data_IF_447235703181
#
_entry.id   IF_447235703181
#
_cell.length_a   1.000
_cell.length_b   1.000
_cell.length_c   1.000
_cell.angle_alpha   90.00
_cell.angle_beta   90.00
_cell.angle_gamma   90.00
#
_symmetry.space_group_name_H-M   'P 1'
#
loop_
_entity.id
_entity.type
_entity.pdbx_description
1 polymer ?
#
# COMPACT_ATOMS: atom_id res chain seq x y z
N UNK A 1 -9.60 -7.77 -31.28
CA UNK A 1 -10.84 -6.50 -30.42
C UNK A 1 -10.87 -5.52 -31.58
N UNK A 2 -9.93 -4.88 -31.88
CA UNK A 2 -9.32 -3.36 -32.70
C UNK A 2 -10.56 -3.50 -34.18
N UNK A 3 -10.49 -4.67 -34.43
CA UNK A 3 -11.54 -5.13 -35.72
C UNK A 3 -12.92 -4.80 -35.40
N UNK A 4 -13.36 -5.19 -34.51
CA UNK A 4 -15.11 -4.62 -33.94
C UNK A 4 -15.33 -3.63 -33.38
N UNK A 5 -14.60 -2.87 -33.37
CA UNK A 5 -14.90 -1.72 -32.95
C UNK A 5 -14.85 -0.70 -34.10
N UNK A 6 -13.94 -0.78 -35.01
CA UNK A 6 -13.65 -0.14 -36.27
C UNK A 6 -15.24 -0.31 -37.50
N UNK A 7 -15.72 -1.27 -37.09
CA UNK A 7 -16.89 -2.03 -38.19
C UNK A 7 -18.37 -2.05 -37.54
N UNK A 8 -18.21 -2.12 -35.96
CA UNK A 8 -19.84 -2.06 -35.10
C UNK A 8 -20.38 -0.80 -34.62
N UNK A 9 -21.85 -0.59 -34.88
CA UNK A 9 -22.06 0.56 -34.02
C UNK A 9 -22.12 0.77 -32.82
N UNK A 10 -21.08 1.72 -32.38
CA UNK A 10 -20.89 2.37 -31.15
C UNK A 10 -21.84 2.15 -30.24
N UNK A 11 -22.97 2.46 -30.89
CA UNK A 11 -24.57 2.74 -29.84
C UNK A 11 -25.37 1.01 -29.81
N UNK A 12 -25.09 0.37 -30.34
CA UNK A 12 -25.40 -1.27 -29.85
C UNK A 12 -24.35 -2.13 -29.44
N UNK A 13 -23.19 -1.41 -29.40
CA UNK A 13 -21.98 -2.40 -28.37
C UNK A 13 -21.63 -1.26 -27.42
N UNK A 14 -22.15 -1.96 -26.43
CA UNK A 14 -21.43 -1.92 -24.53
C UNK A 14 -20.20 -1.04 -24.78
N UNK A 15 -19.79 -0.04 -25.20
CA UNK A 15 -18.67 0.39 -24.89
C UNK A 15 -17.95 0.91 -23.59
N UNK A 16 -19.17 1.14 -22.44
CA UNK A 16 -18.45 1.29 -21.24
C UNK A 16 -18.10 -0.32 -20.88
N UNK A 17 -18.90 -1.33 -20.70
CA UNK A 17 -18.33 -2.78 -20.26
C UNK A 17 -16.82 -3.23 -21.40
N UNK A 18 -16.93 -2.99 -22.59
CA UNK A 18 -15.73 -3.04 -23.22
C UNK A 18 -14.19 -2.17 -23.00
N UNK A 19 -14.94 -0.81 -22.34
CA UNK A 19 -13.11 -0.19 -22.11
C UNK A 19 -13.02 -0.58 -20.61
N UNK A 20 -14.09 -1.00 -19.60
CA UNK A 20 -13.65 -1.26 -18.51
C UNK A 20 -12.55 -2.67 -18.61
N UNK A 21 -13.72 -3.83 -19.41
CA UNK A 21 -12.95 -5.11 -19.36
C UNK A 21 -11.79 -4.79 -20.43
N UNK A 22 -11.46 -4.06 -21.47
CA UNK A 22 -10.04 -3.54 -21.83
C UNK A 22 -9.03 -2.76 -20.73
N UNK A 23 -9.17 -2.19 -19.84
CA UNK A 23 -8.80 -1.65 -18.83
C UNK A 23 -7.88 -3.03 -18.23
N UNK A 24 -9.35 -4.19 -17.66
CA UNK A 24 -8.79 -5.10 -16.62
C UNK A 24 -8.13 -6.49 -16.99
N UNK A 25 -8.21 -6.42 -18.34
CA UNK A 25 -7.39 -7.17 -18.40
C UNK A 25 -6.13 -6.58 -19.90
N UNK A 26 -5.64 -5.89 -19.70
CA UNK A 26 -4.72 -5.10 -20.22
C UNK A 26 -4.21 -4.86 -21.82
N UNK A 27 -5.74 -4.72 -22.31
CA UNK A 27 -5.97 -4.62 -23.91
C UNK A 27 -5.76 -3.09 -24.19
N UNK A 28 -4.70 -2.34 -24.34
CA UNK A 28 -3.89 -1.22 -24.52
C UNK A 28 -4.43 -0.80 -26.06
N UNK A 29 -4.17 -1.50 -26.96
CA UNK A 29 -4.84 -1.41 -28.02
C UNK A 29 -6.38 -0.70 -28.05
N UNK A 30 -7.46 -1.20 -27.11
CA UNK A 30 -8.31 -1.09 -27.65
C UNK A 30 -8.95 0.49 -26.13
N UNK A 31 -8.01 0.23 -25.17
CA UNK A 31 -8.28 1.09 -24.19
C UNK A 31 -7.44 2.86 -24.84
N UNK A 32 -6.53 2.88 -25.75
CA UNK A 32 -6.30 4.04 -26.18
C UNK A 32 -6.73 4.06 -27.74
N UNK A 33 -7.63 3.66 -28.18
CA UNK A 33 -8.17 3.49 -29.09
C UNK A 33 -9.81 4.51 -28.50
N UNK A 34 -10.21 4.00 -27.33
CA UNK A 34 -12.00 4.34 -27.13
C UNK A 34 -10.89 5.79 -26.35
N UNK A 35 -10.48 5.57 -25.99
CA UNK A 35 -9.50 7.43 -25.21
C UNK A 35 -9.54 7.85 -26.32
N UNK A 36 -9.06 8.22 -27.85
CA UNK A 36 -8.55 8.41 -29.00
C UNK A 36 -9.69 9.04 -29.37
N UNK A 37 -11.04 8.48 -29.49
CA UNK A 37 -11.93 8.57 -30.24
C UNK A 37 -13.45 9.51 -29.97
N UNK A 38 -13.10 9.92 -28.32
CA UNK A 38 -14.15 10.55 -27.67
C UNK A 38 -14.91 9.88 -26.88
N UNK A 39 -15.11 8.56 -27.51
CA UNK A 39 -15.97 7.59 -26.55
C UNK A 39 -15.87 7.67 -25.06
N UNK A 40 -15.07 8.36 -24.74
CA UNK A 40 -14.25 8.27 -23.16
C UNK A 40 -15.84 8.92 -22.39
N UNK A 41 -16.61 10.08 -22.79
CA UNK A 41 -17.85 10.35 -22.30
C UNK A 41 -18.88 9.49 -22.07
N UNK A 42 -18.87 7.90 -22.35
CA UNK A 42 -20.02 6.78 -21.99
C UNK A 42 -19.21 6.00 -20.80
N UNK A 43 -17.57 5.74 -20.38
CA UNK A 43 -17.08 5.29 -19.97
C UNK A 43 -16.63 5.72 -18.12
N UNK A 44 -16.81 5.03 -17.40
CA UNK A 44 -16.83 5.42 -16.15
C UNK A 44 -15.19 4.94 -15.86
N UNK A 45 -14.08 6.02 -15.70
CA UNK A 45 -13.32 6.32 -15.75
C UNK A 45 -12.54 5.83 -14.26
N UNK A 46 -13.00 5.93 -13.27
CA UNK A 46 -13.16 5.72 -11.73
C UNK A 46 -13.17 4.34 -11.76
N UNK A 47 -14.30 3.11 -12.09
CA UNK A 47 -14.40 1.80 -12.60
C UNK A 47 -12.98 1.03 -13.16
N UNK A 48 -12.75 1.76 -14.45
CA UNK A 48 -12.11 1.66 -15.71
C UNK A 48 -10.48 1.17 -14.82
N UNK A 49 -10.08 2.52 -13.95
CA UNK A 49 -8.77 2.88 -13.30
C UNK A 49 -8.76 1.25 -12.19
N UNK A 50 -9.78 1.28 -11.29
CA UNK A 50 -9.93 0.14 -10.41
C UNK A 50 -9.65 -0.94 -10.66
N UNK A 51 -10.13 -1.14 -11.91
CA UNK A 51 -9.84 -2.92 -12.56
C UNK A 51 -8.62 -2.64 -13.40
N UNK A 52 -8.08 -1.89 -13.51
CA UNK A 52 -6.50 -1.77 -14.26
C UNK A 52 -5.65 -2.27 -12.83
N UNK A 53 -5.96 -1.73 -11.69
CA UNK A 53 -5.35 -1.52 -10.37
C UNK A 53 -5.30 -3.25 -9.47
N UNK A 54 -6.80 -3.25 -9.97
CA UNK A 54 -7.33 -4.43 -8.57
C UNK A 54 -6.04 -5.85 -9.69
N UNK A 55 -6.20 -5.87 -11.30
CA UNK A 55 -4.97 -6.64 -11.74
C UNK A 55 -3.89 -6.56 -12.27
N UNK A 56 -3.26 -5.71 -11.90
CA UNK A 56 -1.79 -5.52 -11.99
C UNK A 56 -1.56 -5.03 -13.24
N UNK A 57 -2.41 -4.01 -14.09
CA UNK A 57 -2.09 -3.62 -15.18
C UNK A 57 -1.61 -2.43 -15.66
N UNK A 58 -0.33 -2.70 -15.21
CA UNK A 58 1.31 -1.39 -14.91
C UNK A 58 0.62 -0.44 -16.07
N UNK A 59 0.67 -0.78 -17.33
CA UNK A 59 0.54 -0.40 -18.63
C UNK A 59 -0.73 0.49 -18.77
N UNK A 60 -2.08 0.05 -18.57
CA UNK A 60 -3.02 0.48 -18.43
C UNK A 60 -3.37 1.59 -17.57
N UNK A 61 -2.70 1.47 -16.28
CA UNK A 61 -2.78 2.66 -15.52
C UNK A 61 -2.21 3.36 -15.84
N UNK A 62 -0.92 3.54 -16.24
CA UNK A 62 -0.02 4.51 -16.62
C UNK A 62 -0.83 5.27 -17.86
N UNK A 63 -1.28 4.49 -18.90
CA UNK A 63 -1.89 5.32 -19.78
C UNK A 63 -3.17 6.43 -19.01
N UNK A 64 -4.32 5.63 -18.64
CA UNK A 64 -5.19 6.01 -17.69
C UNK A 64 -4.52 7.82 -16.74
N UNK A 65 -3.83 7.44 -16.09
CA UNK A 65 -2.66 8.46 -15.36
C UNK A 65 -2.82 9.42 -16.62
N UNK A 66 -2.10 9.26 -17.86
CA UNK A 66 -1.53 10.33 -19.19
C UNK A 66 -3.10 10.98 -19.35
N UNK A 67 -4.26 10.04 -19.88
CA UNK A 67 -4.85 10.76 -20.26
C UNK A 67 -6.57 11.27 -19.45
N UNK A 68 -6.55 10.54 -18.57
CA UNK A 68 -8.02 11.36 -17.97
C UNK A 68 -7.53 11.86 -16.69
N UNK A 69 -8.03 13.24 -17.26
CA UNK A 69 -8.28 13.90 -15.10
C UNK A 69 -8.30 13.08 -13.84
N UNK A 70 -6.97 12.59 -13.07
CA UNK A 70 -7.00 11.88 -12.12
C UNK A 70 -7.68 12.36 -11.30
N UNK A 71 -7.58 13.99 -11.08
CA UNK A 71 -8.53 14.77 -9.64
C UNK A 71 -9.92 13.90 -9.58
N UNK A 72 -10.78 13.48 -10.42
CA UNK A 72 -12.08 12.95 -10.08
C UNK A 72 -11.79 11.79 -9.88
N UNK A 73 -10.89 10.74 -10.12
CA UNK A 73 -11.24 8.94 -9.46
C UNK A 73 -11.28 9.24 -8.34
N UNK A 74 -12.02 8.12 -8.00
CA UNK A 74 -12.27 7.36 -6.46
C UNK A 74 -11.30 5.97 -6.45
N UNK A 75 -9.92 6.75 -5.82
CA UNK A 75 -9.00 5.46 -6.30
C UNK A 75 -9.00 4.71 -4.61
N UNK A 76 -9.65 4.91 -3.76
CA UNK A 76 -10.29 4.08 -2.35
C UNK A 76 -10.01 3.06 -3.06
N UNK A 77 -10.69 2.19 -3.84
CA UNK A 77 -10.69 0.75 -4.16
C UNK A 77 -9.56 -0.03 -4.79
N UNK A 78 -8.77 0.93 -5.60
CA UNK A 78 -7.58 0.79 -6.29
C UNK A 78 -6.27 0.49 -5.19
N UNK A 79 -6.27 1.63 -4.77
CA UNK A 79 -5.42 1.92 -3.71
C UNK A 79 -5.42 0.19 -2.26
N UNK A 80 -6.90 -0.27 -2.21
CA UNK A 80 -6.75 -1.45 -1.30
C UNK A 80 -6.44 -2.94 -1.91
N UNK A 81 -6.85 -2.97 -3.50
CA UNK A 81 -6.78 -3.60 -3.99
C UNK A 81 -4.98 -3.57 -4.32
N UNK A 82 -4.69 -2.69 -4.49
CA UNK A 82 -3.09 -2.67 -4.51
C UNK A 82 -2.26 -3.42 -3.77
N UNK A 83 -2.61 -2.42 -2.37
CA UNK A 83 -1.74 -3.37 -1.19
C UNK A 83 -2.04 -4.50 -0.43
N UNK A 84 -3.65 -4.62 -0.86
CA UNK A 84 -3.78 -6.32 -0.64
C UNK A 84 -2.83 -7.33 -1.63
N UNK A 85 -2.80 -7.31 -3.00
CA UNK A 85 -1.96 -7.84 -3.68
C UNK A 85 -0.38 -7.57 -4.24
N UNK A 86 -0.17 -6.36 -3.64
CA UNK A 86 1.56 -6.45 -3.32
C UNK A 86 1.95 -5.62 -5.06
N UNK A 87 1.13 -4.90 -4.98
CA UNK A 87 1.29 -4.31 -6.68
C UNK A 87 2.06 -2.88 -6.41
N UNK A 88 3.57 -2.84 -5.84
CA UNK A 88 4.45 -2.14 -5.77
C UNK A 88 4.37 -0.62 -6.39
N UNK A 89 4.96 -1.11 -8.03
CA UNK A 89 5.42 -0.43 -8.57
C UNK A 89 3.56 1.02 -9.03
N UNK A 90 2.42 -0.01 -8.94
CA UNK A 90 1.37 0.80 -9.37
C UNK A 90 0.82 1.45 -7.63
N UNK A 91 1.48 1.17 -6.62
CA UNK A 91 1.25 2.00 -5.47
C UNK A 91 2.01 3.21 -5.74
N UNK A 92 3.26 3.09 -6.27
CA UNK A 92 3.87 4.26 -6.46
C UNK A 92 3.55 5.27 -7.29
N UNK A 93 2.98 4.60 -8.76
CA UNK A 93 2.32 5.23 -9.84
C UNK A 93 0.59 6.23 -9.05
N UNK A 94 -0.08 5.65 -7.97
CA UNK A 94 -1.19 5.66 -7.53
C UNK A 94 -0.99 6.86 -6.47
N UNK A 95 -0.01 6.65 -5.48
CA UNK A 95 0.47 7.35 -4.78
C UNK A 95 1.03 9.03 -5.11
N UNK A 96 1.75 9.17 -6.38
CA UNK A 96 2.65 10.57 -6.78
C UNK A 96 1.49 11.05 -7.81
N UNK A 97 0.38 10.47 -8.69
CA UNK A 97 -0.26 10.99 -9.59
C UNK A 97 -1.62 11.13 -8.79
N UNK A 98 -2.34 10.81 -7.82
CA UNK A 98 -3.62 10.95 -7.56
C UNK A 98 -3.76 11.41 -6.32
N UNK A 99 -4.82 12.15 -5.90
CA UNK A 99 -5.57 12.71 -4.50
C UNK A 99 -6.14 11.67 -4.26
N UNK A 100 -5.43 11.38 -2.65
CA UNK A 100 -5.42 10.46 -1.53
C UNK A 100 -6.29 11.07 -0.69
N UNK A 101 -7.49 10.47 0.43
CA UNK A 101 -7.62 10.97 1.56
C UNK A 101 -6.34 10.56 2.46
N UNK A 102 -6.24 10.95 3.69
CA UNK A 102 -5.75 9.96 5.42
C UNK A 102 -6.15 8.68 5.27
N UNK A 103 -7.65 8.97 5.01
CA UNK A 103 -8.29 7.39 5.48
C UNK A 103 -7.70 6.40 4.22
N UNK A 104 -7.90 6.81 3.15
CA UNK A 104 -7.54 5.98 1.82
C UNK A 104 -6.15 5.02 2.13
N UNK A 105 -4.84 6.00 2.54
CA UNK A 105 -3.78 5.76 2.80
C UNK A 105 -3.78 5.08 3.87
N UNK A 106 -4.46 5.19 4.96
CA UNK A 106 -4.56 4.43 5.96
C UNK A 106 -5.05 3.18 6.04
N UNK A 107 -5.94 3.01 5.11
CA UNK A 107 -6.48 1.87 4.87
C UNK A 107 -5.62 0.94 4.36
N UNK A 108 -5.15 1.41 3.07
CA UNK A 108 -4.36 1.19 2.10
C UNK A 108 -2.84 0.10 2.84
N UNK A 109 -2.02 1.05 3.72
CA UNK A 109 -1.34 0.44 4.99
C UNK A 109 -1.33 -0.32 5.44
N UNK A 110 -2.90 -0.70 6.07
CA UNK A 110 -2.99 -1.69 7.02
C UNK A 110 -3.24 -2.75 6.35
N UNK A 111 -3.84 -2.71 4.97
CA UNK A 111 -4.49 -3.56 4.59
C UNK A 111 -3.15 -4.27 3.81
N UNK A 112 -1.63 -3.51 3.13
CA UNK A 112 -0.52 -4.36 3.07
C UNK A 112 0.30 -4.91 4.48
N UNK A 113 0.14 -4.36 5.22
CA UNK A 113 0.91 -4.97 6.35
C UNK A 113 0.10 -6.44 6.83
N UNK A 114 -1.30 -6.48 7.33
CA UNK A 114 -1.92 -7.50 7.16
C UNK A 114 -1.44 -8.42 5.78
N UNK A 115 -1.15 -8.10 4.93
CA UNK A 115 -0.71 -9.24 3.79
C UNK A 115 0.62 -9.52 3.74
N UNK A 116 1.14 -8.57 4.24
CA UNK A 116 2.98 -8.84 4.40
C UNK A 116 3.57 -8.48 2.96
N UNK A 117 2.81 -7.15 2.29
CA UNK A 117 3.56 -6.60 1.30
C UNK A 117 4.23 -5.74 1.59
N UNK A 118 5.46 -6.16 2.01
CA UNK A 118 6.93 -4.66 2.44
C UNK A 118 7.00 -4.02 1.28
N UNK A 119 6.79 -4.06 0.05
CA UNK A 119 7.58 -3.27 -1.24
C UNK A 119 5.93 -2.19 -0.78
N UNK A 120 5.48 -2.42 -1.07
CA UNK A 120 4.24 -1.14 -0.94
C UNK A 120 3.94 -0.62 0.78
N UNK A 121 4.26 -1.38 1.51
CA UNK A 121 4.10 -0.66 2.66
C UNK A 121 5.76 0.28 2.58
N UNK A 122 6.70 0.00 2.32
CA UNK A 122 8.07 0.95 2.16
C UNK A 122 7.59 2.16 0.72
N UNK A 123 6.83 2.07 -0.42
CA UNK A 123 6.28 2.96 -1.09
C UNK A 123 5.14 3.47 0.04
N UNK A 124 4.66 3.71 0.68
CA UNK A 124 3.66 4.40 1.46
C UNK A 124 4.59 5.41 2.58
N UNK A 125 5.34 4.24 3.23
CA UNK A 125 6.30 5.35 4.08
C UNK A 125 7.14 5.93 3.71
N UNK A 126 8.08 6.05 2.34
CA UNK A 126 8.78 6.95 1.91
C UNK A 126 7.82 8.22 1.19
N UNK A 127 5.96 8.23 1.01
CA UNK A 127 5.75 9.16 0.76
C UNK A 127 4.69 9.93 1.85
N UNK A 128 4.43 9.30 2.85
CA UNK A 128 3.47 9.86 3.70
C UNK A 128 4.30 9.57 5.25
N UNK A 129 3.56 11.05 5.75
CA UNK A 129 4.22 10.85 7.35
C UNK A 129 3.19 9.90 8.31
N UNK A 130 4.60 9.10 9.18
CA UNK A 130 3.73 8.04 9.95
C UNK A 130 2.99 8.28 11.18
N UNK A 131 2.91 10.05 11.07
CA UNK A 131 1.53 10.44 11.88
C UNK A 131 0.44 10.24 11.26
N UNK A 132 0.18 9.88 10.21
CA UNK A 132 -1.23 9.95 9.47
C UNK A 132 -1.39 8.59 9.79
N UNK A 133 -0.90 7.71 9.87
CA UNK A 133 -1.10 6.30 10.13
C UNK A 133 -0.83 5.59 11.14
N UNK A 134 -2.05 4.98 11.35
CA UNK A 134 -2.62 3.46 12.79
C UNK A 134 -1.39 2.55 13.04
N UNK A 135 -0.23 3.19 12.87
CA UNK A 135 1.01 1.93 13.18
C UNK A 135 0.61 0.48 14.06
N UNK A 136 0.21 1.14 14.90
CA UNK A 136 -0.39 0.04 16.07
C UNK A 136 -0.95 -0.68 15.41
N UNK A 137 -2.52 -0.33 15.01
CA UNK A 137 -3.54 -1.21 14.36
C UNK A 137 -2.97 -2.19 13.39
N UNK A 138 -2.05 -1.40 12.40
CA UNK A 138 -1.73 -2.50 11.21
C UNK A 138 -0.90 -3.04 11.59
N UNK A 139 0.76 -2.81 12.42
CA UNK A 139 1.30 -4.44 12.86
C UNK A 139 0.47 -4.93 13.74
N UNK A 140 -0.51 -4.53 14.44
CA UNK A 140 -1.71 -5.73 15.37
C UNK A 140 -2.06 -7.32 14.26
N UNK A 141 -2.56 -6.22 13.21
CA UNK A 141 -3.06 -6.89 11.98
C UNK A 141 -2.17 -8.26 11.52
N UNK A 142 -1.24 -7.36 11.18
CA UNK A 142 -0.22 -8.16 10.81
C UNK A 142 0.62 -9.28 11.49
N UNK A 143 0.32 -9.24 12.98
CA UNK A 143 0.62 -10.56 13.82
C UNK A 143 -0.10 -11.39 14.09
N UNK A 144 -1.74 -11.18 13.66
CA UNK A 144 -3.02 -12.05 13.61
C UNK A 144 -2.69 -13.18 12.64
N UNK A 145 -1.92 -12.68 11.42
CA UNK A 145 -1.86 -13.72 10.33
C UNK A 145 -0.54 -14.99 10.20
N UNK A 146 0.60 -14.49 11.94
CA UNK A 146 1.87 -15.05 11.95
C UNK A 146 2.91 -15.39 11.01
N UNK A 147 2.25 -14.79 9.77
CA UNK A 147 3.35 -14.85 8.64
C UNK A 147 4.74 -13.42 8.79
N UNK A 148 4.10 -12.96 8.93
CA UNK A 148 4.61 -11.44 8.26
C UNK A 148 5.72 -10.79 9.40
N UNK A 149 6.43 -11.71 10.38
CA UNK A 149 7.61 -11.12 10.98
C UNK A 149 8.53 -9.98 10.61
N UNK A 150 9.08 -10.74 9.25
CA UNK A 150 9.62 -9.75 8.41
C UNK A 150 9.32 -8.71 8.21
N UNK A 151 8.43 -8.15 7.82
CA UNK A 151 7.73 -6.98 8.04
C UNK A 151 7.48 -5.98 8.90
N UNK A 152 7.38 -6.35 10.11
CA UNK A 152 7.01 -6.23 11.30
C UNK A 152 8.53 -5.41 11.59
N UNK A 153 9.93 -6.17 11.46
CA UNK A 153 10.92 -5.85 11.83
C UNK A 153 11.83 -5.24 11.07
N UNK A 154 11.02 -4.83 9.71
CA UNK A 154 11.96 -3.65 8.87
C UNK A 154 10.81 -2.80 9.01
N UNK A 155 9.48 -2.69 9.49
CA UNK A 155 8.56 -1.64 9.85
C UNK A 155 8.95 -0.86 10.90
N UNK A 156 9.63 -1.38 12.02
CA UNK A 156 10.14 -0.96 12.94
C UNK A 156 12.04 -0.23 13.31
N UNK A 157 12.59 -1.31 12.22
CA UNK A 157 14.01 -0.75 11.34
C UNK A 157 13.69 1.03 10.70
N UNK A 158 12.61 0.72 10.23
CA UNK A 158 12.96 1.57 9.11
C UNK A 158 11.45 3.37 9.49
N UNK A 159 11.16 3.08 10.41
CA UNK A 159 10.60 4.36 11.37
C UNK A 159 11.43 4.97 12.29
N UNK A 160 11.65 6.61 11.89
CA UNK A 160 12.25 6.97 13.23
C UNK A 160 11.80 6.69 14.64
N UNK A 161 12.31 6.18 15.51
CA UNK A 161 12.11 5.72 17.01
C UNK A 161 11.04 6.95 17.55
N UNK A 162 11.54 8.24 17.24
CA UNK A 162 10.63 9.29 18.20
C UNK A 162 9.54 9.20 17.55
N UNK A 163 8.61 8.79 16.47
CA UNK A 163 7.82 8.72 16.32
C UNK A 163 6.65 7.99 16.18
N UNK A 164 7.42 6.58 17.11
CA UNK A 164 6.55 5.28 17.09
C UNK A 164 6.53 5.13 18.60
N UNK A 165 5.48 4.58 19.19
CA UNK A 165 5.48 4.04 21.04
C UNK A 165 6.00 2.69 20.77
N UNK A 166 7.65 3.37 21.20
CA UNK A 166 8.38 1.47 21.58
C UNK A 166 7.44 0.63 22.24
N UNK A 167 6.43 1.44 23.37
CA UNK A 167 6.23 0.70 24.43
C UNK A 167 4.95 -0.15 24.22
N UNK A 168 4.40 0.73 22.53
CA UNK A 168 3.29 -0.24 22.15
C UNK A 168 3.86 -1.25 21.38
N UNK A 169 4.80 -1.07 20.68
CA UNK A 169 5.50 -2.08 19.85
C UNK A 169 6.05 -3.13 20.86
N UNK A 170 6.67 -3.39 21.95
CA UNK A 170 6.98 -4.04 23.08
C UNK A 170 5.65 -4.57 23.33
N UNK A 171 4.38 -4.16 24.01
CA UNK A 171 3.31 -4.68 24.06
C UNK A 171 2.83 -5.83 23.26
N UNK A 172 3.24 -5.29 21.81
CA UNK A 172 2.58 -6.10 20.98
C UNK A 172 3.55 -7.79 20.42
N UNK A 173 4.73 -6.93 20.85
CA UNK A 173 6.10 -8.64 20.44
C UNK A 173 5.75 -9.26 21.66
N UNK A 174 5.09 -8.86 22.79
CA UNK A 174 4.92 -9.73 24.11
C UNK A 174 3.65 -10.48 23.70
N UNK A 175 2.70 -9.66 23.35
CA UNK A 175 1.10 -10.46 23.39
C UNK A 175 1.45 -11.63 22.63
N UNK A 176 1.98 -10.95 21.02
CA UNK A 176 2.05 -12.64 20.23
C UNK A 176 3.36 -12.93 20.50
N UNK A 177 3.84 -13.34 21.33
CA UNK A 177 5.29 -13.92 21.34
C UNK A 177 6.59 -13.93 20.32
N UNK A 178 6.34 -12.81 20.28
CA UNK A 178 7.53 -12.51 18.83
C UNK A 178 9.40 -12.44 19.66
N UNK A 179 9.61 -13.54 19.64
CA UNK A 179 10.61 -13.37 20.80
C UNK A 179 12.06 -12.63 19.95
N UNK A 180 12.35 -12.96 18.74
CA UNK A 180 13.52 -11.88 17.50
C UNK A 180 12.65 -10.47 17.84
N UNK A 181 11.77 -10.10 17.72
CA UNK A 181 11.35 -8.53 17.89
C UNK A 181 11.74 -8.08 19.10
N UNK A 182 11.22 -9.01 20.28
CA UNK A 182 11.83 -8.38 21.57
C UNK A 182 13.15 -8.57 21.54
N UNK A 183 13.91 -9.22 20.93
CA UNK A 183 15.37 -9.23 20.96
C UNK A 183 16.21 -8.05 20.23
N UNK A 184 15.41 -7.93 19.25
CA UNK A 184 15.83 -6.83 18.18
C UNK A 184 15.85 -5.30 19.25
N UNK A 185 14.45 -5.14 19.83
CA UNK A 185 13.94 -3.87 20.35
C UNK A 185 14.74 -3.99 21.87
N UNK A 186 15.78 -4.96 22.02
CA UNK A 186 16.50 -5.17 23.24
C UNK A 186 17.64 -4.69 22.72
N UNK A 187 18.54 -5.26 21.47
CA UNK A 187 19.45 -4.54 20.88
C UNK A 187 19.63 -3.39 20.82
N UNK A 188 18.51 -2.73 20.04
CA UNK A 188 18.65 -1.20 20.19
C UNK A 188 18.83 -0.53 21.54
N UNK A 189 17.87 -0.83 22.61
CA UNK A 189 18.27 -0.22 23.64
C UNK A 189 19.53 -0.15 24.33
N UNK A 190 20.30 -1.32 23.35
CA UNK A 190 21.73 -1.30 24.46
C UNK A 190 22.67 -0.43 23.35
N UNK A 191 22.49 0.47 22.33
CA UNK A 191 23.10 1.83 21.97
C UNK A 191 22.62 3.25 22.36
N UNK A 192 21.63 3.46 23.25
CA UNK A 192 21.41 3.99 23.77
C UNK A 192 21.76 4.52 25.43
N UNK A 193 21.83 3.15 25.90
CA UNK A 193 22.27 3.17 26.73
C UNK A 193 24.30 3.09 26.75
N UNK A 194 24.66 3.28 25.87
CA UNK A 194 26.14 3.92 25.91
C UNK A 194 26.62 5.33 25.83
N UNK A 195 25.70 5.59 25.79
CA UNK A 195 24.96 7.19 25.34
C UNK A 195 24.78 7.86 27.06
N UNK A 196 24.32 7.23 27.73
CA UNK A 196 23.46 7.23 29.40
C UNK A 196 24.71 7.03 29.91
N UNK A 197 25.51 6.00 29.95
CA UNK A 197 26.64 5.49 30.67
C UNK A 197 27.70 6.29 31.28
N UNK A 198 27.63 7.68 31.07
CA UNK A 198 28.35 8.04 32.15
C UNK A 198 27.69 8.65 33.36
N UNK A 199 26.43 8.46 33.34
CA UNK A 199 25.48 9.25 34.75
C UNK A 199 24.56 7.57 34.96
N UNK A 200 24.99 7.53 36.77
CA UNK A 200 24.13 6.33 37.79
C UNK A 200 24.64 4.94 36.92
N UNK A 201 25.66 4.49 38.42
CA UNK A 201 25.58 3.70 38.79
C UNK A 201 24.13 3.14 39.07
N UNK A 202 23.42 2.30 39.33
CA UNK A 202 22.68 1.32 40.53
C UNK A 202 22.24 0.14 39.56
N UNK A 203 22.86 -0.88 40.72
CA UNK A 203 22.31 -2.52 40.92
C UNK A 203 21.23 -3.09 40.45
N UNK A 204 20.82 -4.48 40.80
CA UNK A 204 20.00 -5.31 40.77
C UNK A 204 19.33 -5.53 39.64
N UNK A 205 19.22 -6.69 39.07
CA UNK A 205 18.35 -7.58 38.50
C UNK A 205 18.69 -8.96 38.35
N UNK A 206 18.94 -9.80 39.16
CA UNK A 206 18.93 -11.35 39.55
C UNK A 206 18.61 -12.36 38.05
N UNK A 207 19.34 -12.95 37.54
CA UNK A 207 18.94 -13.88 36.93
C UNK A 207 18.40 -15.38 37.07
N UNK A 208 17.31 -15.51 37.59
CA UNK A 208 17.41 -17.40 37.95
C UNK A 208 17.71 -18.27 36.63
N UNK A 209 18.07 -19.13 36.92
CA UNK A 209 18.27 -20.33 36.29
C UNK A 209 17.51 -20.98 35.60
#
# INVERSE_FOLDING_TARGET
MKFILQHFNPRALDIASVFTNACKFGWKDTTSFILDNDLSSLCDFTLAFNKACDNGEIEIVKLLLEKVDHQILDVKKAMQSVAVKGWDEIAVLVLDNVVHTRLDIGNAFMEACQHGEIDVVQAILRKVDTTMLDVEAALDKACENHMHEKLVLWVLESIDQEQVDLKTVKKLAVRHKWWKVQLALTKVDIEDLNQVGKETEIDNIVILE
#
